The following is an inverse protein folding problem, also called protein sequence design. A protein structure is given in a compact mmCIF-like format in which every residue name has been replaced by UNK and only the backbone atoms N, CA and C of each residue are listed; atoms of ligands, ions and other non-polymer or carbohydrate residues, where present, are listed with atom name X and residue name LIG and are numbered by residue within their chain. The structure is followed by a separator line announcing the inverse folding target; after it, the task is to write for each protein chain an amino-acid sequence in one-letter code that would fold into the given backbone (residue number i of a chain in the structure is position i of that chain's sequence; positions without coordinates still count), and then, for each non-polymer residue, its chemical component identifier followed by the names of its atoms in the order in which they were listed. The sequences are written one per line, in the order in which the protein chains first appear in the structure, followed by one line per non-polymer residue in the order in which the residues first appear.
data_IF_476404909653
#
_entry.id   IF_476404909653
#
_cell.length_a   1.000
_cell.length_b   1.000
_cell.length_c   1.000
_cell.angle_alpha   90.00
_cell.angle_beta   90.00
_cell.angle_gamma   90.00
#
_symmetry.space_group_name_H-M   'P 1'
#
loop_
_entity.id
_entity.type
_entity.pdbx_description
1 polymer ?
#
# COMPACT_ATOMS: atom_id res chain seq x y z
N UNK A 1 -16.67 0.62 2.75
CA UNK A 1 -16.35 1.66 2.00
C UNK A 1 -16.12 1.91 0.95
N UNK A 2 -17.04 2.96 0.20
CA UNK A 2 -17.38 3.14 -1.23
C UNK A 2 -15.96 4.18 -1.59
N UNK A 3 -15.47 3.54 -2.77
CA UNK A 3 -14.30 4.38 -3.37
C UNK A 3 -13.96 5.55 -3.63
N UNK A 4 -15.18 6.48 -3.25
CA UNK A 4 -14.90 7.95 -3.41
C UNK A 4 -14.46 8.42 -2.10
N UNK A 5 -15.35 7.86 -0.84
CA UNK A 5 -14.98 8.50 0.14
C UNK A 5 -13.14 8.22 0.53
N UNK A 6 -12.88 6.74 0.03
CA UNK A 6 -11.42 6.45 0.29
C UNK A 6 -10.70 7.29 -0.29
N UNK A 7 -11.04 8.40 -1.36
CA UNK A 7 -9.75 9.15 -1.91
C UNK A 7 -9.78 10.35 -1.61
N UNK A 8 -11.05 10.60 -0.96
CA UNK A 8 -11.18 12.19 0.28
C UNK A 8 -10.47 11.95 1.44
N UNK A 9 -10.42 10.56 1.58
CA UNK A 9 -9.35 10.33 3.18
C UNK A 9 -8.68 10.32 2.66
N UNK A 10 -7.91 9.97 1.13
CA UNK A 10 -6.11 9.87 1.31
C UNK A 10 -5.96 11.22 0.23
N UNK A 11 -6.90 12.24 -0.15
CA UNK A 11 -6.51 13.60 -0.36
C UNK A 11 -6.25 14.28 0.87
N UNK A 12 -7.11 14.11 1.39
CA UNK A 12 -6.92 14.65 3.45
C UNK A 12 -5.54 13.65 4.00
N UNK A 13 -5.00 12.89 3.62
CA UNK A 13 -3.70 12.38 4.05
C UNK A 13 -2.40 12.61 3.23
N UNK A 14 -2.49 13.28 2.23
CA UNK A 14 -1.87 13.53 1.50
C UNK A 14 -1.46 15.17 1.79
N UNK A 15 -2.42 15.78 2.26
CA UNK A 15 -1.99 17.39 2.97
C UNK A 15 -1.69 17.45 3.74
N UNK A 16 -1.73 16.70 5.18
CA UNK A 16 -1.39 16.20 6.47
C UNK A 16 0.14 15.51 6.11
N UNK A 17 0.09 14.64 5.70
CA UNK A 17 1.73 13.61 5.37
C UNK A 17 2.85 15.17 5.02
N UNK A 18 4.08 15.00 5.85
CA UNK A 18 4.72 15.55 5.68
C UNK A 18 5.66 15.41 4.36
N UNK A 19 5.54 14.20 3.94
CA UNK A 19 5.76 13.93 2.48
C UNK A 19 4.23 13.75 1.47
N UNK A 20 4.70 14.76 0.72
CA UNK A 20 3.87 15.20 -0.39
C UNK A 20 3.48 14.14 -1.36
N UNK A 21 1.61 13.63 -1.61
CA UNK A 21 1.92 12.80 -2.31
C UNK A 21 -0.04 13.02 -3.18
N UNK A 22 0.10 12.60 -4.08
CA UNK A 22 -1.15 13.10 -5.08
C UNK A 22 -2.34 11.67 -5.23
N UNK A 23 -3.35 11.49 -5.22
CA UNK A 23 -4.17 9.84 -5.45
C UNK A 23 -4.44 9.88 -6.52
N UNK A 24 -4.14 8.38 -7.27
CA UNK A 24 -4.57 8.19 -8.68
C UNK A 24 -5.81 7.91 -8.63
N UNK A 25 -6.53 6.98 -10.02
CA UNK A 25 -8.01 6.95 -10.02
C UNK A 25 -7.76 5.60 -9.52
N UNK A 26 -8.76 5.04 -9.54
CA UNK A 26 -9.69 3.46 -8.84
C UNK A 26 -9.33 1.90 -9.65
N UNK A 27 -8.58 1.42 -8.90
CA UNK A 27 -8.34 -0.05 -9.82
C UNK A 27 -8.88 -1.09 -8.53
N UNK A 28 -9.75 -1.56 -9.69
CA UNK A 28 -10.43 -3.24 -8.63
C UNK A 28 -8.96 -3.97 -9.21
N UNK A 29 -8.58 -4.44 -8.45
CA UNK A 29 -7.66 -5.94 -8.57
C UNK A 29 -8.41 -6.64 -7.85
N UNK A 30 -9.19 -7.75 -9.07
CA UNK A 30 -9.56 -8.69 -8.46
C UNK A 30 -8.16 -10.30 -7.77
N UNK A 31 -7.75 -10.05 -6.89
CA UNK A 31 -7.15 -11.11 -6.65
C UNK A 31 -8.31 -12.72 -6.10
N UNK A 32 -7.80 -13.50 -6.66
CA UNK A 32 -9.23 -14.76 -6.66
C UNK A 32 -8.89 -14.95 -4.93
N UNK A 33 -9.72 -15.12 -4.51
CA UNK A 33 -10.38 -15.68 -3.41
C UNK A 33 -10.04 -14.52 -2.35
N UNK A 34 -9.81 -13.35 -2.35
CA UNK A 34 -10.09 -11.86 -2.19
C UNK A 34 -11.05 -10.79 -2.34
N UNK A 35 -11.66 -10.81 -0.95
CA UNK A 35 -12.53 -9.37 -1.39
C UNK A 35 -12.07 -8.20 -1.98
N UNK A 36 -12.92 -8.27 -3.29
CA UNK A 36 -12.51 -6.74 -4.19
C UNK A 36 -12.83 -5.49 -3.26
N UNK A 37 -11.30 -5.24 -3.67
CA UNK A 37 -11.17 -4.09 -2.61
C UNK A 37 -11.03 -2.93 -3.49
N UNK A 38 -11.13 -1.87 -3.69
CA UNK A 38 -11.24 -0.98 -4.96
C UNK A 38 -9.79 -0.39 -4.09
N UNK A 39 -8.86 -0.74 -4.84
CA UNK A 39 -7.28 -0.21 -4.87
C UNK A 39 -7.49 0.81 -5.53
N UNK A 40 -6.57 1.86 -4.38
CA UNK A 40 -6.53 3.67 -4.66
C UNK A 40 -4.42 3.46 -5.04
N UNK A 41 -4.61 3.68 -6.26
CA UNK A 41 -3.15 4.73 -6.09
C UNK A 41 -2.92 5.59 -5.62
N UNK A 42 -1.90 6.13 -4.74
CA UNK A 42 -0.96 7.58 -4.73
C UNK A 42 0.51 7.31 -5.05
N UNK A 43 0.74 8.72 -5.88
CA UNK A 43 2.11 8.56 -6.77
C UNK A 43 2.89 9.80 -5.14
N UNK A 44 4.14 9.08 -5.33
CA UNK A 44 5.19 9.98 -4.33
C UNK A 44 6.53 10.41 -5.58
N UNK A 45 6.62 12.09 -5.07
CA UNK A 45 7.73 12.14 -5.76
C UNK A 45 8.86 11.70 -5.47
N UNK A 46 9.89 11.52 -6.57
CA UNK A 46 11.77 10.90 -6.65
C UNK A 46 11.90 10.97 -5.63
N UNK A 47 12.40 12.30 -5.56
CA UNK A 47 12.71 12.75 -4.38
C UNK A 47 12.76 12.19 -3.20
N UNK A 48 11.26 12.04 -3.15
CA UNK A 48 11.18 11.62 -1.73
C UNK A 48 10.67 9.96 -1.57
N UNK A 49 10.97 9.14 -2.24
CA UNK A 49 10.85 7.36 -2.69
C UNK A 49 12.33 7.03 -1.64
N UNK A 50 12.10 7.13 -0.61
CA UNK A 50 12.85 6.46 0.11
C UNK A 50 11.75 5.59 1.29
N UNK A 51 12.62 4.56 1.74
CA UNK A 51 11.89 3.58 2.69
C UNK A 51 11.35 4.04 4.17
N UNK A 52 11.99 4.84 5.01
CA UNK A 52 11.61 5.92 5.81
C UNK A 52 10.49 6.48 5.60
N UNK A 53 10.83 7.52 4.12
CA UNK A 53 9.43 8.07 3.81
C UNK A 53 8.07 7.15 3.68
N UNK A 54 8.37 6.04 2.91
CA UNK A 54 6.93 5.55 2.69
C UNK A 54 6.41 4.79 3.62
N UNK A 55 7.11 4.33 4.84
CA UNK A 55 6.97 4.15 6.15
C UNK A 55 5.85 5.26 6.89
N UNK A 56 5.99 6.37 6.78
CA UNK A 56 6.09 7.78 6.88
C UNK A 56 4.99 7.65 6.79
N UNK A 57 4.70 7.85 5.26
CA UNK A 57 3.54 7.99 4.47
C UNK A 57 2.18 6.71 4.76
N UNK A 58 2.83 5.69 4.87
CA UNK A 58 1.77 4.33 5.22
C UNK A 58 1.28 4.53 6.26
N UNK A 59 2.26 5.04 7.71
CA UNK A 59 1.69 5.53 8.90
C UNK A 59 0.36 6.36 8.93
N UNK A 60 0.82 7.79 8.40
CA UNK A 60 -0.04 8.92 8.00
C UNK A 60 -1.66 8.38 7.64
N UNK A 61 -1.44 7.58 6.43
CA UNK A 61 -2.88 7.21 5.36
C UNK A 61 -3.53 6.48 6.62
N UNK A 62 -2.92 5.04 7.24
CA UNK A 62 -3.15 4.11 8.23
C UNK A 62 -3.59 4.57 9.28
N UNK A 63 -3.53 5.92 9.99
CA UNK A 63 -3.63 6.33 10.68
C UNK A 63 -5.51 7.54 10.52
N UNK A 64 -5.46 7.84 9.50
CA UNK A 64 -6.20 8.78 9.13
C UNK A 64 -7.63 7.72 8.59
N UNK A 65 -7.17 6.33 8.14
CA UNK A 65 -8.64 5.56 7.69
C UNK A 65 -8.95 4.80 9.06
N UNK A 66 -8.03 4.88 9.95
CA UNK A 66 -8.55 4.15 11.45
C UNK A 66 -8.31 2.65 11.01
N UNK A 67 -8.18 2.08 12.49
CA UNK A 67 -8.32 0.40 13.28
C UNK A 67 -9.36 -0.44 12.58
N UNK A 68 -10.58 0.59 11.97
CA UNK A 68 -11.89 -0.70 11.72
C UNK A 68 -11.95 -0.70 10.19
N UNK A 69 -11.43 0.33 9.39
CA UNK A 69 -11.46 0.21 8.32
C UNK A 69 -10.70 -1.15 7.69
N UNK A 70 -11.37 -1.60 6.05
CA UNK A 70 -10.70 -2.32 5.07
C UNK A 70 -9.81 -1.20 3.99
N UNK A 71 -8.52 -1.54 3.68
CA UNK A 71 -8.42 -0.82 2.15
C UNK A 71 -6.61 -1.80 1.86
N UNK A 72 -6.63 -1.00 0.64
CA UNK A 72 -5.64 -1.80 -0.17
C UNK A 72 -5.33 -0.62 -1.02
N UNK A 73 -4.01 -0.25 -0.98
CA UNK A 73 -3.35 1.44 -1.62
C UNK A 73 -1.66 1.10 -1.89
N UNK A 74 -1.91 1.08 -2.96
CA UNK A 74 -0.98 1.07 -3.95
C UNK A 74 -0.25 2.42 -3.85
N UNK A 75 1.60 2.23 -3.63
CA UNK A 75 2.06 3.69 -3.79
C UNK A 75 2.98 3.11 -4.94
N UNK A 76 3.51 4.83 -5.51
CA UNK A 76 4.28 4.51 -6.95
C UNK A 76 4.63 5.78 -7.01
N UNK A 77 6.17 5.63 -7.65
CA UNK A 77 7.04 6.82 -8.07
C UNK A 77 5.85 7.70 -8.71
N UNK A 78 5.97 9.39 -8.59
CA UNK A 78 5.35 9.85 -9.78
C UNK A 78 6.32 10.42 -10.95
N UNK A 79 6.21 9.29 -12.08
CA UNK A 79 6.46 9.95 -13.36
C UNK A 79 5.66 11.20 -13.21
N UNK A 80 6.54 12.06 -14.35
CA UNK A 80 6.09 13.29 -14.63
C UNK A 80 5.08 13.45 -15.79
N UNK A 81 4.38 11.95 -15.83
CA UNK A 81 3.08 11.53 -16.95
C UNK A 81 2.07 11.49 -16.04
N UNK A 82 0.90 11.77 -16.34
CA UNK A 82 -0.74 11.51 -16.54
C UNK A 82 -0.64 10.26 -16.16
N UNK A 83 -0.88 10.00 -15.10
CA UNK A 83 -1.20 8.07 -14.83
C UNK A 83 -2.08 7.23 -16.28
N UNK A 84 -1.26 6.22 -16.93
CA UNK A 84 -1.94 5.50 -17.42
C UNK A 84 -1.92 3.92 -17.44
N UNK A 85 -3.01 3.37 -17.54
CA UNK A 85 -3.03 2.14 -16.59
C UNK A 85 -2.53 1.34 -17.75
N UNK A 86 -1.77 1.44 -18.86
CA UNK A 86 -0.95 0.62 -19.62
C UNK A 86 0.64 0.79 -19.33
N UNK A 87 1.28 2.22 -18.41
CA UNK A 87 2.03 1.71 -18.49
C UNK A 87 2.86 0.70 -17.38
N UNK A 88 4.04 0.01 -17.85
CA UNK A 88 4.28 -0.54 -16.59
C UNK A 88 4.58 -0.16 -15.85
N UNK A 89 4.09 -0.54 -14.04
CA UNK A 89 4.81 0.15 -12.90
C UNK A 89 5.94 0.41 -12.66
N UNK A 90 6.07 1.46 -12.08
CA UNK A 90 7.99 1.71 -11.86
C UNK A 90 8.22 0.01 -11.05
N UNK A 91 9.04 -0.19 -11.54
CA UNK A 91 10.19 -1.44 -10.53
C UNK A 91 10.33 -1.03 -8.71
N UNK A 92 9.66 0.00 -8.83
CA UNK A 92 9.83 0.57 -7.01
C UNK A 92 8.80 0.80 -6.90
N UNK A 93 7.69 0.03 -6.16
CA UNK A 93 6.14 0.28 -5.63
C UNK A 93 5.94 -0.23 -4.23
N UNK A 94 5.46 0.61 -3.75
CA UNK A 94 4.83 -0.10 -2.17
C UNK A 94 3.50 -0.30 -2.20
N UNK A 95 2.83 -1.22 -1.78
CA UNK A 95 1.47 -1.56 -1.05
C UNK A 95 1.40 -1.73 0.45
N UNK A 96 0.21 -0.88 1.00
CA UNK A 96 -0.18 -0.75 1.93
C UNK A 96 -1.79 -1.23 2.30
N UNK A 97 -1.71 -2.36 3.02
CA UNK A 97 -2.68 -3.62 3.61
C UNK A 97 -3.25 -3.44 4.45
N UNK A 98 -4.51 -3.50 4.56
CA UNK A 98 -5.36 -3.46 6.04
C UNK A 98 -6.58 -4.83 5.17
N UNK A 99 -6.90 -6.08 5.95
CA UNK A 99 -8.13 -6.11 4.85
C UNK A 99 -8.83 -6.54 6.21
N UNK A 100 -8.50 -7.34 7.24
CA UNK A 100 -9.45 -7.96 8.27
C UNK A 100 -9.95 -6.26 8.80
N UNK A 101 -10.67 -5.90 9.16
CA UNK A 101 -11.48 -4.54 9.75
C UNK A 101 -11.14 -4.86 11.82
N UNK A 102 -11.58 -6.06 12.25
CA UNK A 102 -11.06 -6.81 13.36
C UNK A 102 -9.33 -6.88 13.52
N UNK A 103 -8.75 -7.24 12.64
CA UNK A 103 -7.12 -7.36 13.12
C UNK A 103 -6.35 -6.01 13.27
N UNK A 104 -6.17 -5.40 14.38
CA UNK A 104 -5.15 -4.29 14.48
C UNK A 104 -3.86 -4.12 14.09
N UNK A 105 -3.67 -4.86 13.02
CA UNK A 105 -2.17 -5.22 12.03
C UNK A 105 -2.27 -4.28 10.50
N UNK A 106 -1.61 -3.99 10.27
CA UNK A 106 -1.42 -3.25 8.83
C UNK A 106 0.05 -4.03 8.27
N UNK A 107 -0.09 -3.95 7.11
CA UNK A 107 0.98 -4.26 6.48
C UNK A 107 1.67 -3.22 5.11
N UNK A 108 3.08 -2.62 5.23
CA UNK A 108 3.45 -2.70 4.45
C UNK A 108 4.16 -3.82 3.56
N UNK A 109 4.23 -3.69 2.28
CA UNK A 109 5.15 -4.19 1.50
C UNK A 109 5.53 -3.16 0.28
N UNK A 110 7.04 -3.11 0.36
CA UNK A 110 7.89 -2.32 -0.57
C UNK A 110 8.79 -3.23 -1.23
N UNK A 111 8.51 -3.01 -3.07
CA UNK A 111 9.00 -4.15 -4.06
C UNK A 111 9.99 -2.65 -4.62
N UNK A 112 11.08 -3.37 -4.20
CA UNK A 112 12.30 -3.06 -5.09
C UNK A 112 12.82 -3.80 -6.26
N UNK A 113 13.64 -3.28 -7.06
CA UNK A 113 13.94 -4.01 -8.30
C UNK A 113 15.01 -5.44 -7.91
N UNK A 114 15.46 -5.23 -6.77
CA UNK A 114 16.20 -6.47 -5.72
C UNK A 114 15.29 -7.42 -5.43
N UNK A 115 14.38 -7.34 -4.98
CA UNK A 115 13.08 -8.04 -4.24
C UNK A 115 11.71 -7.14 -3.10
N UNK A 116 11.05 -8.27 -2.88
CA UNK A 116 10.35 -7.44 -1.44
C UNK A 116 10.24 -7.76 -0.39
N UNK A 117 10.73 -6.39 0.49
CA UNK A 117 10.64 -6.37 1.74
C UNK A 117 9.18 -5.92 2.55
N UNK A 118 9.26 -6.16 3.30
CA UNK A 118 7.41 -6.21 4.47
C UNK A 118 7.88 -5.96 5.48
N UNK A 119 6.83 -5.36 5.86
CA UNK A 119 6.59 -4.22 7.45
C UNK A 119 5.36 -4.52 7.86
N UNK A 120 5.12 -5.02 9.05
CA UNK A 120 4.33 -5.02 9.76
C UNK A 120 3.88 -3.78 11.03
N UNK A 121 3.03 -3.22 10.92
CA UNK A 121 2.51 -1.96 11.92
C UNK A 121 0.98 -2.76 12.88
N UNK A 122 0.83 -1.86 13.97
CA UNK A 122 -0.68 -2.16 14.69
C UNK A 122 -0.86 -0.65 15.40
N UNK A 123 -2.40 -0.79 15.04
CA UNK A 123 -2.69 -0.09 16.04
C UNK A 123 -2.55 0.15 17.36
N UNK A 124 -2.76 1.16 18.20
CA UNK A 124 -2.69 2.52 17.49
C UNK A 124 -1.29 3.49 17.17
N UNK A 125 -0.37 2.62 17.51
CA UNK A 125 0.93 2.74 17.47
C UNK A 125 1.72 3.33 16.14
N UNK A 126 1.28 2.43 15.22
CA UNK A 126 1.68 2.12 13.80
C UNK A 126 2.93 2.48 13.22
N UNK A 127 4.14 1.70 14.19
CA UNK A 127 5.50 1.79 13.98
C UNK A 127 5.37 0.14 12.84
N UNK A 128 6.09 0.23 11.46
CA UNK A 128 6.50 -0.18 10.66
C UNK A 128 7.82 -0.89 11.37
N UNK A 129 8.11 -2.23 11.72
CA UNK A 129 8.82 -3.17 11.65
C UNK A 129 9.58 -4.07 10.67
N UNK A 130 10.29 -4.70 10.22
CA UNK A 130 10.63 -5.37 8.85
C UNK A 130 10.07 -7.40 9.35
N UNK A 131 9.38 -7.66 8.49
CA UNK A 131 9.35 -9.08 8.74
C UNK A 131 9.84 -10.07 7.59
N UNK A 132 10.39 -10.95 8.19
CA UNK A 132 10.42 -12.20 7.18
C UNK A 132 9.56 -12.47 6.26
N UNK A 133 8.33 -12.91 6.73
CA UNK A 133 7.64 -13.61 5.83
C UNK A 133 5.97 -12.45 5.48
N UNK A 134 5.32 -12.30 4.34
CA UNK A 134 3.99 -12.43 3.76
C UNK A 134 3.08 -13.21 4.34
N UNK A 135 3.07 -13.25 6.20
CA UNK A 135 1.81 -13.93 6.77
C UNK A 135 0.35 -13.79 5.65
N UNK A 136 0.46 -12.79 5.25
CA UNK A 136 -0.92 -12.59 4.59
C UNK A 136 -1.28 -12.85 2.81
N UNK A 137 -0.13 -13.20 2.13
CA UNK A 137 -0.20 -14.15 1.48
C UNK A 137 -0.70 -15.71 1.55
N UNK A 138 0.52 -16.51 2.73
CA UNK A 138 0.38 -17.46 3.21
C UNK A 138 -1.09 -17.64 3.72
N UNK A 139 -2.05 -16.46 3.98
CA UNK A 139 -3.09 -17.01 4.71
C UNK A 139 -4.21 -16.79 3.50
N UNK A 140 -4.29 -15.90 2.48
CA UNK A 140 -5.25 -15.30 1.86
C UNK A 140 -5.48 -15.57 0.18
N UNK A 141 -3.89 -15.72 -0.05
CA UNK A 141 -3.96 -15.92 -1.39
C UNK A 141 -2.16 -16.69 -1.73
N UNK A 142 -2.41 -18.09 -1.02
CA UNK A 142 -1.35 -18.85 -0.85
C UNK A 142 -0.35 -19.32 -1.99
N UNK A 143 -1.64 -19.41 -3.04
CA UNK A 143 -0.98 -19.19 -4.95
C UNK A 143 -0.21 -17.98 -5.27
N UNK A 144 -0.46 -17.33 -4.59
CA UNK A 144 0.66 -15.24 -5.17
C UNK A 144 1.54 -15.87 -4.32
N UNK A 145 2.01 -16.30 -3.04
CA UNK A 145 3.67 -16.04 -2.86
C UNK A 145 4.42 -16.40 -4.31
N UNK A 146 5.03 -15.44 -4.21
CA UNK A 146 6.15 -15.55 -4.90
C UNK A 146 6.84 -16.58 -3.75
N UNK A 147 7.21 -17.60 -4.78
CA UNK A 147 8.24 -19.00 -4.09
C UNK A 147 9.47 -18.28 -4.68
N UNK A 148 10.33 -18.12 -2.94
CA UNK A 148 11.55 -17.67 -3.46
C UNK A 148 12.85 -18.75 -3.77
N UNK A 149 12.39 -19.07 -4.99
CA UNK A 149 13.51 -20.19 -5.66
C UNK A 149 12.34 -20.24 -7.16
N UNK A 150 13.27 -19.63 -8.31
CA UNK A 150 13.12 -20.30 -9.36
C UNK A 150 14.34 -19.19 -10.19
N UNK A 151 15.66 -20.48 -10.18
CA UNK A 151 16.71 -19.42 -11.28
C UNK A 151 16.41 -19.82 -12.46
#
# INVERSE_FOLDING_TARGET
MEAYDLSHKLAYAGRRCPIPFTTGPDYMNAVPGLPVLAMLRIFVEAGHWSEDNIKLVAREIAGILGPSEQFDIGMTLADNRTYDPDTPASADTARLMKLNPHDPHVILRFSRGIGDTIFRARFPRLIFEPVGEDLWRSIFAPDSLKIASQP
#
